data_IF_089089348017
#
_entry.id   IF_089089348017
#
_cell.length_a   1.000
_cell.length_b   1.000
_cell.length_c   1.000
_cell.angle_alpha   90.00
_cell.angle_beta   90.00
_cell.angle_gamma   90.00
#
_symmetry.space_group_name_H-M   'P 1'
#
loop_
_entity.id
_entity.type
_entity.pdbx_description
1 polymer ?
#
# COMPACT_ATOMS: atom_id res chain seq x y z
N UNK A 1 -7.96 -14.28 -0.38
CA UNK A 1 -6.97 -13.30 -0.64
C UNK A 1 -6.09 -13.23 0.82
N UNK A 2 -6.87 -12.79 1.66
CA UNK A 2 -6.39 -12.81 3.08
C UNK A 2 -5.33 -13.26 3.34
N UNK A 3 -5.37 -14.65 3.54
CA UNK A 3 -4.52 -15.83 3.57
C UNK A 3 -3.13 -15.36 3.05
N UNK A 4 -3.43 -15.34 1.82
CA UNK A 4 -2.21 -15.06 0.67
C UNK A 4 -1.44 -14.04 0.77
N UNK A 5 -2.28 -12.73 1.44
CA UNK A 5 -1.96 -11.03 1.65
C UNK A 5 -0.98 -11.06 3.16
N UNK A 6 -1.49 -11.73 4.44
CA UNK A 6 -0.85 -12.36 5.19
C UNK A 6 0.20 -12.97 5.43
N UNK A 7 0.39 -13.49 4.27
CA UNK A 7 1.88 -15.00 4.11
C UNK A 7 1.64 -15.91 5.07
N UNK A 8 0.36 -16.36 5.30
CA UNK A 8 -0.24 -17.67 6.38
C UNK A 8 1.09 -19.21 5.64
N UNK A 9 0.87 -19.15 6.77
CA UNK A 9 1.44 -20.93 6.33
C UNK A 9 0.73 -21.68 5.43
N UNK A 10 0.97 -22.21 4.65
CA UNK A 10 0.24 -23.55 3.40
C UNK A 10 1.04 -24.55 4.00
N UNK A 11 1.72 -24.98 5.30
CA UNK A 11 1.87 -26.53 5.67
C UNK A 11 0.13 -26.81 5.99
N UNK A 12 -0.90 -26.25 6.74
CA UNK A 12 -2.10 -26.58 7.11
C UNK A 12 -3.10 -26.79 5.48
N UNK A 13 -3.21 -28.39 5.89
CA UNK A 13 -3.91 -28.53 4.90
C UNK A 13 -5.85 -28.14 4.42
N UNK A 14 -5.92 -27.15 5.37
CA UNK A 14 -6.97 -26.55 5.75
C UNK A 14 -6.96 -24.98 5.04
N UNK A 15 -5.78 -24.17 5.36
CA UNK A 15 -5.07 -23.26 4.20
C UNK A 15 -4.93 -23.30 3.26
N UNK A 16 -4.40 -24.33 2.61
CA UNK A 16 -3.98 -24.52 1.47
C UNK A 16 -4.78 -24.78 0.38
N UNK A 17 -5.84 -25.68 0.57
CA UNK A 17 -7.29 -26.13 0.49
C UNK A 17 -7.88 -24.85 -0.24
N UNK A 18 -8.20 -24.44 0.94
CA UNK A 18 -8.96 -23.14 1.20
C UNK A 18 -8.57 -21.60 -0.30
N UNK A 19 -7.06 -21.67 0.24
CA UNK A 19 -6.07 -21.17 -0.90
C UNK A 19 -6.72 -21.39 -2.28
N UNK A 20 -6.00 -22.92 -2.93
CA UNK A 20 -6.03 -23.20 -4.00
C UNK A 20 -7.80 -23.19 -4.70
N UNK A 21 -8.53 -23.64 -3.94
CA UNK A 21 -9.94 -23.32 -4.03
C UNK A 21 -10.41 -22.15 -4.48
N UNK A 22 -10.50 -20.99 -3.89
CA UNK A 22 -10.18 -19.88 -3.97
C UNK A 22 -10.33 -19.07 -5.31
N UNK A 23 -8.97 -19.37 -5.79
CA UNK A 23 -8.15 -19.32 -7.36
C UNK A 23 -8.43 -20.16 -8.22
N UNK A 24 -9.76 -21.04 -8.25
CA UNK A 24 -9.66 -21.69 -9.11
C UNK A 24 -10.51 -20.61 -10.06
N UNK A 25 -10.46 -20.51 -10.94
CA UNK A 25 -11.42 -19.73 -11.94
C UNK A 25 -12.74 -19.38 -11.89
N UNK A 26 -13.33 -19.92 -11.69
CA UNK A 26 -14.68 -20.25 -11.83
C UNK A 26 -15.02 -19.71 -10.12
N UNK A 27 -14.55 -20.06 -9.19
CA UNK A 27 -14.59 -19.46 -7.85
C UNK A 27 -13.81 -17.83 -8.01
N UNK A 28 -13.40 -17.16 -8.61
CA UNK A 28 -13.17 -15.88 -8.76
C UNK A 28 -14.35 -14.75 -9.32
N UNK A 29 -14.93 -14.51 -7.83
CA UNK A 29 -16.18 -14.00 -8.12
C UNK A 29 -16.34 -12.83 -8.17
N UNK A 30 -15.22 -12.14 -7.54
CA UNK A 30 -14.90 -10.62 -7.50
C UNK A 30 -14.65 -9.98 -8.58
N UNK A 31 -15.65 -8.58 -8.90
CA UNK A 31 -15.22 -7.74 -9.71
C UNK A 31 -13.77 -7.52 -10.29
N UNK A 32 -13.34 -6.72 -8.76
CA UNK A 32 -12.03 -5.88 -9.34
C UNK A 32 -10.74 -7.06 -8.84
N UNK A 33 -10.80 -8.20 -8.02
CA UNK A 33 -9.76 -9.42 -8.31
C UNK A 33 -10.12 -9.95 -10.01
N UNK A 34 -11.23 -10.25 -10.66
CA UNK A 34 -11.31 -10.70 -12.06
C UNK A 34 -10.83 -9.68 -12.99
N UNK A 35 -10.90 -8.19 -12.78
CA UNK A 35 -10.92 -7.60 -13.47
C UNK A 35 -9.13 -7.58 -13.79
N UNK A 36 -8.68 -7.71 -12.38
CA UNK A 36 -7.05 -7.32 -12.56
C UNK A 36 -6.52 -8.52 -12.70
N UNK A 37 -6.82 -9.76 -12.83
CA UNK A 37 -6.20 -10.79 -13.28
C UNK A 37 -6.56 -10.71 -14.67
N UNK A 38 -7.57 -10.41 -15.19
CA UNK A 38 -7.54 -10.45 -16.87
C UNK A 38 -6.57 -9.19 -17.28
N UNK A 39 -6.61 -7.68 -16.80
CA UNK A 39 -5.48 -6.75 -17.33
C UNK A 39 -4.25 -7.26 -17.38
N UNK A 40 -3.82 -8.18 -16.59
CA UNK A 40 -2.27 -9.03 -16.31
C UNK A 40 -2.36 -10.36 -16.68
N UNK A 41 -3.53 -11.14 -17.10
CA UNK A 41 -3.42 -12.27 -17.95
C UNK A 41 -2.06 -12.54 -18.54
N UNK A 42 -1.54 -11.59 -19.28
CA UNK A 42 -0.22 -11.78 -20.06
C UNK A 42 1.18 -12.28 -19.09
N UNK A 43 0.91 -11.73 -17.84
CA UNK A 43 1.84 -12.18 -16.85
C UNK A 43 1.73 -13.12 -16.32
N UNK A 44 0.33 -13.72 -15.73
CA UNK A 44 0.07 -14.51 -14.80
C UNK A 44 -0.82 -15.25 -15.30
N UNK A 45 -0.95 -16.04 -16.73
CA UNK A 45 -1.61 -17.02 -17.23
C UNK A 45 -2.72 -17.16 -17.07
N UNK A 46 -3.45 -18.26 -17.67
CA UNK A 46 -4.54 -18.52 -17.43
C UNK A 46 -5.38 -18.98 -15.98
N UNK A 47 -4.75 -18.84 -15.06
CA UNK A 47 -4.56 -19.38 -13.91
C UNK A 47 -3.56 -18.69 -12.67
N UNK A 48 -4.08 -17.95 -11.67
CA UNK A 48 -3.67 -17.37 -10.78
C UNK A 48 -3.46 -18.54 -9.78
N UNK A 49 -2.17 -18.15 -9.48
CA UNK A 49 -1.11 -18.96 -8.51
C UNK A 49 -1.33 -17.86 -6.84
N UNK A 50 -1.16 -18.71 -5.55
CA UNK A 50 -1.37 -17.99 -4.76
C UNK A 50 -0.51 -17.11 -4.35
N UNK A 51 0.93 -17.09 -5.44
CA UNK A 51 2.57 -16.51 -5.71
C UNK A 51 2.00 -14.85 -6.46
N UNK A 52 1.03 -15.60 -7.54
CA UNK A 52 0.76 -14.03 -8.60
C UNK A 52 -0.38 -13.10 -7.73
N UNK A 53 -1.27 -14.02 -6.61
CA UNK A 53 -1.92 -13.09 -5.86
C UNK A 53 -1.29 -12.24 -5.14
N UNK A 54 -0.50 -12.64 -4.21
CA UNK A 54 0.85 -11.91 -3.31
C UNK A 54 1.13 -11.16 -3.55
N UNK A 55 2.05 -11.29 -4.76
CA UNK A 55 2.61 -10.05 -5.98
C UNK A 55 2.35 -9.11 -6.37
N UNK A 56 0.76 -9.13 -7.09
CA UNK A 56 0.27 -8.79 -8.51
C UNK A 56 -1.00 -8.16 -8.03
N UNK A 57 -2.02 -8.52 -7.02
CA UNK A 57 -3.26 -8.37 -6.64
C UNK A 57 -3.32 -7.62 -4.86
N UNK A 58 -2.63 -8.52 -4.11
CA UNK A 58 -2.16 -7.96 -2.56
C UNK A 58 -1.81 -6.51 -2.36
N UNK A 59 -0.87 -5.99 -3.37
CA UNK A 59 0.05 -4.77 -3.00
C UNK A 59 -0.88 -3.70 -3.60
N UNK A 60 -1.43 -4.06 -4.63
CA UNK A 60 -2.65 -3.44 -5.52
C UNK A 60 -2.84 -2.57 -4.24
N UNK A 61 -4.37 -3.63 -3.56
CA UNK A 61 -5.27 -2.85 -2.57
C UNK A 61 -4.40 -2.42 -1.52
N UNK A 62 -3.18 -3.02 -0.95
CA UNK A 62 -2.50 -2.36 0.51
C UNK A 62 -1.78 -0.92 -0.22
N UNK A 63 -1.72 -0.78 -1.35
CA UNK A 63 -1.31 0.80 -1.50
C UNK A 63 -2.38 1.45 -1.80
N UNK A 64 -3.36 1.60 -2.12
CA UNK A 64 -4.26 2.16 -1.98
C UNK A 64 -4.89 1.99 -0.30
N UNK A 65 -4.76 1.17 0.26
CA UNK A 65 -4.94 1.29 1.99
C UNK A 65 -4.79 2.11 2.30
N UNK A 66 -3.03 1.97 2.25
CA UNK A 66 -2.25 2.94 3.02
C UNK A 66 -2.10 4.49 2.43
N UNK A 67 -2.06 4.41 1.10
CA UNK A 67 -1.85 5.89 0.17
C UNK A 67 -2.44 6.40 -0.53
N UNK A 68 -3.82 5.85 -0.57
CA UNK A 68 -5.00 6.41 -1.49
C UNK A 68 -5.83 7.05 -0.90
N UNK A 69 -6.55 8.35 -1.33
CA UNK A 69 -7.45 9.69 -0.76
C UNK A 69 -8.57 8.63 -0.19
N UNK A 70 -9.50 9.21 0.32
CA UNK A 70 -10.68 8.62 0.25
C UNK A 70 -11.69 8.54 -0.52
N UNK A 71 -11.67 9.33 -1.92
CA UNK A 71 -12.66 8.86 -3.07
C UNK A 71 -11.69 7.69 -3.53
N UNK A 72 -10.43 7.59 -3.75
CA UNK A 72 -9.76 6.02 -4.19
C UNK A 72 -10.10 5.10 -3.46
N UNK A 73 -10.32 5.18 -2.01
CA UNK A 73 -10.28 4.00 -1.37
C UNK A 73 -12.05 3.71 -1.21
N UNK A 74 -13.01 4.94 -1.36
CA UNK A 74 -14.67 4.17 -2.18
C UNK A 74 -14.77 3.66 -3.19
N UNK A 75 -13.63 4.38 -4.24
CA UNK A 75 -13.52 3.77 -5.71
C UNK A 75 -13.07 2.36 -5.71
N UNK A 76 -11.88 1.88 -4.91
CA UNK A 76 -11.60 0.56 -4.86
C UNK A 76 -12.99 -0.34 -3.92
N UNK A 77 -13.58 0.05 -3.07
CA UNK A 77 -14.26 -0.24 -2.22
C UNK A 77 -15.68 -0.74 -2.92
N UNK A 78 -16.54 0.09 -3.84
CA UNK A 78 -17.10 0.20 -4.83
C UNK A 78 -17.09 -1.34 -6.33
N UNK A 79 -15.70 -1.02 -6.07
CA UNK A 79 -15.28 -1.89 -8.02
C UNK A 79 -15.45 -3.53 -7.25
N UNK A 80 -15.13 -3.81 -5.65
CA UNK A 80 -15.36 -5.11 -5.23
C UNK A 80 -16.91 -5.47 -5.26
N UNK A 81 -17.97 -4.87 -4.98
CA UNK A 81 -19.59 -4.95 -4.84
C UNK A 81 -19.97 -5.19 -6.25
N UNK A 82 -20.54 -6.41 -6.03
CA UNK A 82 -21.22 -6.92 -7.46
C UNK A 82 -21.87 -6.00 -7.95
N UNK A 83 -22.23 -5.45 -7.23
CA UNK A 83 -24.07 -4.54 -8.15
C UNK A 83 -23.46 -3.33 -8.44
N UNK A 84 -22.84 -2.60 -7.92
CA UNK A 84 -21.76 -1.33 -8.58
C UNK A 84 -20.81 -1.70 -8.97
N UNK A 85 -19.91 -2.49 -9.25
CA UNK A 85 -18.40 -2.40 -10.16
C UNK A 85 -18.80 -2.26 -11.76
N UNK A 86 -20.14 -2.96 -12.08
CA UNK A 86 -20.29 -2.52 -13.50
C UNK A 86 -20.97 -1.13 -13.59
N UNK A 87 -21.08 -0.25 -12.66
CA UNK A 87 -21.63 0.90 -12.86
C UNK A 87 -21.01 1.60 -14.07
N UNK A 88 -21.41 2.31 -14.87
CA UNK A 88 -20.76 3.87 -16.27
C UNK A 88 -20.64 4.89 -14.89
N UNK A 89 -19.27 5.43 -14.65
CA UNK A 89 -19.00 6.72 -14.54
C UNK A 89 -17.95 7.39 -15.44
N UNK A 90 -18.31 8.88 -15.11
CA UNK A 90 -17.02 9.75 -16.47
C UNK A 90 -15.80 9.17 -16.52
N UNK A 91 -14.69 9.27 -17.07
CA UNK A 91 -13.76 8.20 -17.25
C UNK A 91 -12.68 9.51 -16.85
N UNK A 92 -11.80 9.09 -15.58
CA UNK A 92 -10.62 9.87 -15.90
C UNK A 92 -9.00 9.56 -16.31
N UNK A 93 -9.07 8.99 -17.30
CA UNK A 93 -8.19 8.49 -18.19
C UNK A 93 -7.27 9.77 -18.52
N UNK A 94 -6.06 9.43 -19.02
CA UNK A 94 -5.25 10.41 -19.33
C UNK A 94 -5.42 10.78 -20.78
N UNK A 95 -6.48 11.85 -21.15
CA UNK A 95 -6.49 11.92 -22.86
C UNK A 95 -8.05 11.51 -23.28
N UNK A 96 -9.03 11.39 -22.32
CA UNK A 96 -10.34 11.06 -22.33
C UNK A 96 -10.91 11.58 -23.37
N UNK A 97 -12.29 11.75 -23.69
CA UNK A 97 -12.73 12.54 -24.53
C UNK A 97 -14.08 12.90 -23.72
N UNK A 98 -14.52 14.45 -23.78
CA UNK A 98 -15.41 14.78 -23.09
C UNK A 98 -16.79 13.97 -23.13
N UNK A 99 -17.31 13.37 -22.15
CA UNK A 99 -19.19 12.58 -22.05
C UNK A 99 -17.91 10.90 -21.99
N UNK A 100 -16.58 10.81 -22.04
CA UNK A 100 -16.30 9.54 -21.95
C UNK A 100 -16.56 8.70 -20.89
N UNK A 101 -17.09 7.58 -21.01
CA UNK A 101 -17.82 6.67 -19.55
C UNK A 101 -16.69 5.42 -19.54
N UNK A 102 -16.67 4.91 -18.19
CA UNK A 102 -16.28 3.64 -17.74
C UNK A 102 -16.32 3.01 -16.69
N UNK A 103 -16.52 1.85 -17.02
CA UNK A 103 -16.73 1.15 -16.02
C UNK A 103 -16.16 1.03 -14.53
N UNK A 104 -16.67 1.49 -12.99
CA UNK A 104 -15.91 1.75 -11.70
C UNK A 104 -15.17 0.67 -11.99
N UNK A 105 -15.35 -0.49 -12.05
CA UNK A 105 -14.03 -1.52 -11.71
C UNK A 105 -12.78 -1.32 -12.54
N UNK A 106 -12.96 -0.89 -13.59
CA UNK A 106 -12.03 -0.60 -14.76
C UNK A 106 -11.04 1.04 -14.52
N UNK A 107 -11.84 1.72 -13.89
CA UNK A 107 -10.84 2.54 -13.32
C UNK A 107 -10.64 2.13 -12.07
N UNK A 108 -10.73 1.70 -10.99
CA UNK A 108 -10.52 1.13 -9.82
C UNK A 108 -9.22 0.01 -10.18
N UNK A 109 -8.73 -0.27 -11.28
CA UNK A 109 -8.02 -1.43 -11.67
C UNK A 109 -6.90 -0.47 -11.96
N UNK A 110 -7.40 0.37 -12.52
CA UNK A 110 -5.86 1.69 -13.47
C UNK A 110 -6.19 2.80 -12.11
N UNK A 111 -6.46 3.08 -11.13
CA UNK A 111 -6.54 3.88 -10.11
C UNK A 111 -5.73 3.40 -8.88
N UNK A 112 -5.69 1.92 -8.64
CA UNK A 112 -4.76 1.26 -7.63
C UNK A 112 -3.37 1.08 -8.54
N UNK A 113 -3.02 0.59 -10.07
CA UNK A 113 -1.69 1.17 -9.89
C UNK A 113 -1.47 2.38 -9.90
N UNK A 114 -2.21 3.13 -10.22
CA UNK A 114 -1.38 4.37 -10.26
C UNK A 114 -0.74 4.85 -8.78
N UNK A 115 -1.69 4.35 -7.67
CA UNK A 115 -1.42 4.54 -6.00
C UNK A 115 -0.47 3.94 -5.96
N UNK A 116 0.07 2.40 -6.49
CA UNK A 116 1.09 1.42 -6.22
C UNK A 116 2.36 2.36 -6.73
N UNK A 117 2.05 3.00 -7.72
CA UNK A 117 3.29 3.27 -8.59
C UNK A 117 3.74 5.22 -7.82
N UNK A 118 2.73 6.29 -7.35
CA UNK A 118 2.97 7.03 -6.60
C UNK A 118 3.72 6.55 -5.40
N UNK A 119 3.17 5.66 -4.74
CA UNK A 119 3.79 4.78 -3.38
C UNK A 119 5.57 4.41 -3.29
N UNK A 120 5.23 3.73 -4.26
CA UNK A 120 7.02 3.37 -4.94
C UNK A 120 7.87 4.74 -4.91
N UNK A 121 7.18 5.66 -5.72
CA UNK A 121 8.27 6.47 -6.13
C UNK A 121 8.79 7.41 -4.20
N UNK A 122 7.44 7.89 -3.64
CA UNK A 122 7.98 8.25 -2.33
C UNK A 122 8.44 7.32 -1.69
N UNK A 123 8.45 6.11 -1.54
CA UNK A 123 9.11 5.30 -0.86
C UNK A 123 10.42 5.19 -1.30
N UNK A 124 10.74 5.42 -2.62
CA UNK A 124 12.35 5.53 -2.64
C UNK A 124 12.85 6.53 -2.81
N UNK A 125 12.49 7.53 -2.95
CA UNK A 125 12.68 8.96 -2.26
C UNK A 125 12.58 9.52 -0.94
N UNK A 126 12.12 8.27 -0.51
CA UNK A 126 12.45 8.19 1.20
C UNK A 126 13.58 7.65 1.71
N UNK A 127 13.62 6.69 1.12
CA UNK A 127 14.95 5.79 1.54
C UNK A 127 15.83 6.65 1.18
N UNK A 128 16.19 7.44 -0.29
CA UNK A 128 17.30 8.04 -0.82
C UNK A 128 17.74 8.63 0.33
N UNK A 129 16.71 9.79 0.69
CA UNK A 129 17.20 10.52 1.85
C UNK A 129 17.81 10.17 3.24
N UNK A 130 17.05 8.99 3.66
CA UNK A 130 17.59 8.48 4.94
C UNK A 130 18.63 7.39 4.76
N UNK A 131 19.05 6.98 3.49
CA UNK A 131 20.74 6.30 3.14
C UNK A 131 21.59 7.39 3.32
N UNK A 132 21.60 8.40 2.74
CA UNK A 132 22.21 10.01 2.69
C UNK A 132 21.99 10.27 4.09
N UNK A 133 21.67 10.11 5.24
CA UNK A 133 21.76 10.31 6.69
C UNK A 133 22.15 9.58 7.43
N UNK A 134 21.79 7.81 7.37
CA UNK A 134 22.87 7.13 7.37
C UNK A 134 24.55 6.88 7.46
N UNK A 135 25.19 7.58 6.49
CA UNK A 135 25.65 8.25 6.04
C UNK A 135 26.63 9.09 7.10
N UNK A 136 25.95 10.44 6.59
CA UNK A 136 26.40 11.52 7.13
C UNK A 136 26.88 11.43 8.73
N UNK A 137 25.75 10.67 9.79
CA UNK A 137 25.63 10.74 11.12
C UNK A 137 26.47 9.63 11.45
N UNK A 138 26.93 8.53 10.54
CA UNK A 138 27.45 7.24 10.77
C UNK A 138 26.64 6.23 12.05
N UNK A 139 25.31 6.33 11.41
CA UNK A 139 24.43 5.38 11.74
C UNK A 139 24.49 4.29 12.22
N UNK A 140 25.53 3.39 11.48
CA UNK A 140 25.79 2.38 11.48
C UNK A 140 26.76 1.91 11.99
N UNK A 141 27.70 2.65 13.30
CA UNK A 141 27.93 3.07 14.67
C UNK A 141 26.95 1.86 15.42
N UNK A 142 26.04 2.75 15.37
CA UNK A 142 24.85 2.12 16.57
C UNK A 142 24.11 0.89 16.24
N UNK A 143 23.82 0.29 17.24
CA UNK A 143 22.75 -1.29 16.99
C UNK A 143 21.59 -1.13 16.55
N UNK A 144 21.14 0.29 16.66
CA UNK A 144 19.55 0.18 16.00
C UNK A 144 19.60 1.40 15.25
N UNK A 145 19.03 1.11 14.03
CA UNK A 145 18.88 2.69 13.54
C UNK A 145 17.78 3.52 13.80
N UNK A 146 17.96 4.77 14.34
CA UNK A 146 16.81 5.76 14.67
C UNK A 146 16.51 6.73 14.20
N UNK A 147 15.56 7.02 13.23
CA UNK A 147 15.60 8.21 12.81
C UNK A 147 14.20 9.19 13.72
N UNK A 148 14.74 10.34 13.80
CA UNK A 148 13.23 11.49 13.98
C UNK A 148 13.20 12.14 12.74
N UNK A 149 11.93 12.18 12.59
CA UNK A 149 11.87 13.39 11.43
C UNK A 149 10.60 14.65 11.61
N UNK A 150 10.93 15.08 10.72
CA UNK A 150 10.40 16.57 10.81
C UNK A 150 8.89 16.28 9.83
N UNK A 151 8.16 16.33 10.53
CA UNK A 151 6.68 16.66 9.17
C UNK A 151 6.75 17.18 7.68
N UNK A 152 6.23 15.76 7.06
CA UNK A 152 6.81 15.78 5.13
C UNK A 152 7.58 15.27 4.99
N UNK A 153 8.62 15.34 5.91
CA UNK A 153 9.93 13.88 5.05
C UNK A 153 9.43 12.75 4.52
N UNK A 154 8.65 11.80 5.31
CA UNK A 154 8.71 10.54 5.30
C UNK A 154 6.97 10.43 5.40
N UNK A 155 6.17 10.15 4.14
CA UNK A 155 4.61 9.62 4.76
C UNK A 155 4.68 9.03 5.87
N UNK A 156 4.14 8.80 6.70
CA UNK A 156 3.63 8.42 8.04
C UNK A 156 2.98 6.89 7.61
N UNK A 157 2.34 6.84 6.43
CA UNK A 157 1.46 5.36 6.32
C UNK A 157 2.30 4.55 5.49
N UNK A 158 3.58 5.01 4.97
CA UNK A 158 4.85 4.06 4.57
C UNK A 158 6.32 3.91 5.38
N UNK A 159 6.26 4.81 6.44
CA UNK A 159 7.16 4.82 7.25
C UNK A 159 7.88 3.09 7.57
N UNK A 160 6.40 2.31 7.75
CA UNK A 160 6.76 0.98 8.40
C UNK A 160 7.18 0.39 7.55
N UNK A 161 6.85 0.36 6.51
CA UNK A 161 7.48 -0.28 4.84
C UNK A 161 9.16 0.12 4.35
N UNK A 162 9.48 1.42 5.14
CA UNK A 162 11.21 2.14 4.75
C UNK A 162 11.45 1.12 6.00
N UNK A 163 11.11 1.09 7.06
CA UNK A 163 11.60 0.36 8.37
C UNK A 163 12.54 -0.42 8.28
N UNK A 164 11.36 -1.47 7.70
CA UNK A 164 11.50 -2.60 7.22
C UNK A 164 12.58 -3.09 5.97
N UNK A 165 12.44 -2.39 4.78
CA UNK A 165 13.42 -2.33 4.02
C UNK A 165 14.49 -2.30 4.74
N UNK A 166 15.11 -0.90 5.86
CA UNK A 166 16.22 -0.70 6.39
C UNK A 166 16.72 -1.92 7.54
N UNK A 167 15.62 -2.55 7.84
CA UNK A 167 16.40 -3.56 8.73
C UNK A 167 16.55 -4.08 8.00
N UNK A 168 15.94 -4.97 7.38
CA UNK A 168 16.31 -6.57 6.33
C UNK A 168 17.92 -6.16 5.45
N UNK A 169 18.20 -4.63 5.06
CA UNK A 169 19.20 -4.36 4.22
C UNK A 169 20.43 -3.81 5.01
N UNK A 170 20.30 -3.37 6.13
CA UNK A 170 21.24 -3.63 7.22
C UNK A 170 21.37 -4.49 8.50
N UNK A 171 20.71 -5.60 8.59
CA UNK A 171 20.20 -6.28 9.82
C UNK A 171 20.39 -5.65 11.48
N UNK A 172 19.82 -4.80 10.94
CA UNK A 172 19.62 -3.81 12.28
C UNK A 172 18.02 -3.66 12.41
N UNK A 173 17.76 -3.53 14.01
CA UNK A 173 16.37 -2.89 14.23
C UNK A 173 16.37 -1.38 13.83
N UNK A 174 15.46 -1.17 12.90
CA UNK A 174 15.14 0.35 12.71
C UNK A 174 13.62 0.92 13.04
N UNK A 175 13.48 1.99 13.89
CA UNK A 175 12.82 2.92 14.05
C UNK A 175 12.58 4.06 13.16
N UNK A 176 11.42 4.72 12.96
CA UNK A 176 11.24 5.94 12.17
C UNK A 176 10.05 6.57 13.06
N UNK A 177 10.43 7.80 13.53
CA UNK A 177 9.49 8.33 14.30
C UNK A 177 9.46 9.72 13.83
N UNK A 178 7.62 10.10 13.38
CA UNK A 178 7.69 11.44 12.96
C UNK A 178 7.14 12.14 14.02
N UNK A 179 7.76 13.63 14.21
CA UNK A 179 6.90 14.49 14.51
C UNK A 179 5.38 14.36 14.29
N UNK A 180 4.79 14.64 14.69
CA UNK A 180 3.29 15.50 14.50
C UNK A 180 3.08 16.83 15.29
N UNK A 181 2.45 17.57 14.52
CA UNK A 181 1.49 18.80 15.03
C UNK A 181 0.21 18.54 15.54
N UNK A 182 -0.07 18.38 16.52
CA UNK A 182 -1.32 18.30 17.07
C UNK A 182 -1.77 19.45 17.06
N UNK A 183 -3.07 19.66 16.06
CA UNK A 183 -3.77 20.90 15.96
C UNK A 183 -4.89 20.57 17.27
N UNK A 184 -4.64 21.34 18.32
CA UNK A 184 -6.04 20.74 19.29
C UNK A 184 -7.28 21.79 18.15
N UNK A 185 -8.27 21.45 18.11
CA UNK A 185 -9.39 21.98 16.99
C UNK A 185 -10.28 23.29 18.39
N UNK A 186 -10.13 22.67 19.44
CA UNK A 186 -10.00 23.52 20.90
C UNK A 186 -9.37 24.69 21.33
N UNK A 187 -8.33 24.52 21.03
CA UNK A 187 -7.48 25.47 21.09
C UNK A 187 -7.23 26.75 20.62
N UNK A 188 -7.91 27.69 20.23
CA UNK A 188 -7.78 28.84 19.50
C UNK A 188 -6.88 29.55 20.04
N UNK A 189 -5.89 29.66 20.89
CA UNK A 189 -4.59 30.37 21.26
C UNK A 189 -3.52 29.63 21.69
N UNK A 190 -2.38 29.38 21.24
CA UNK A 190 -0.78 29.44 21.30
C UNK A 190 -0.62 28.85 22.85
N UNK A 191 0.45 27.33 22.17
CA UNK A 191 1.40 27.25 22.60
C UNK A 191 2.43 26.30 21.70
N UNK A 192 2.98 27.09 20.68
CA UNK A 192 3.83 25.79 19.83
C UNK A 192 5.14 25.44 20.27
N UNK A 193 5.23 25.08 21.77
CA UNK A 193 6.48 24.05 22.16
C UNK A 193 6.14 22.69 22.80
N UNK A 194 4.98 22.25 22.40
CA UNK A 194 5.15 20.66 22.67
C UNK A 194 5.03 20.10 21.44
N UNK A 195 6.17 19.50 21.11
CA UNK A 195 6.10 18.23 19.91
C UNK A 195 5.96 17.22 20.47
N UNK A 196 5.17 16.82 20.41
CA UNK A 196 4.58 15.15 20.55
C UNK A 196 4.84 14.59 19.24
N UNK A 197 5.83 13.54 19.96
CA UNK A 197 6.28 12.53 19.10
C UNK A 197 5.28 11.50 18.76
N UNK A 198 4.36 11.42 18.29
CA UNK A 198 3.04 11.03 17.92
C UNK A 198 3.30 9.45 17.02
N UNK A 199 4.10 9.24 16.26
CA UNK A 199 4.06 7.95 15.23
C UNK A 199 5.72 7.11 15.46
N UNK A 200 5.55 5.72 15.78
CA UNK A 200 6.85 4.68 15.72
C UNK A 200 6.41 4.01 14.45
N UNK A 201 6.81 4.09 13.87
CA UNK A 201 7.09 2.85 12.81
C UNK A 201 8.61 2.12 12.87
N UNK A 202 8.30 0.65 13.40
CA UNK A 202 9.18 -0.37 13.82
C UNK A 202 9.61 -1.22 12.92
N UNK A 203 10.67 -1.58 12.25
CA UNK A 203 11.08 -2.47 11.20
C UNK A 203 11.56 -3.87 11.98
N UNK A 204 11.13 -5.10 12.20
CA UNK A 204 11.60 -5.81 12.24
C UNK A 204 13.12 -6.88 11.75
N UNK A 205 14.08 -7.12 12.27
CA UNK A 205 14.98 -8.22 12.14
C UNK A 205 14.17 -9.64 11.74
#
# INVERSE_FOLDING_TARGET
>A
LGNTGDMMSLTSFETKHLINKGFEPDNIKNPYIYEMWQKNKFKLGEHITSIDAAFYIVPMINAVQRSGSIEEKELLFKSMLTYEAFEMIPSNKRGHKPGEMERVVDQAVRMSTNVKNRQTKSQDASLELLEKRIQNENLLDHKVLLFTLEPGNVDPNIAGLIANKFAAKYQRPCCILTKTIEVDPTQTFINQNENTLNAVSCGRV
#
